data_IF_257324688123
#
_entry.id   IF_257324688123
#
_cell.length_a   1.000
_cell.length_b   1.000
_cell.length_c   1.000
_cell.angle_alpha   90.00
_cell.angle_beta   90.00
_cell.angle_gamma   90.00
#
_symmetry.space_group_name_H-M   'P 1'
#
loop_
_entity.id
_entity.type
_entity.pdbx_description
1 polymer ?
#
# COMPACT_ATOMS: atom_id res chain seq x y z
N UNK A 1 -30.78 -44.38 14.51
CA UNK A 1 -29.69 -43.09 14.50
C UNK A 1 -29.46 -42.65 12.95
N UNK A 2 -30.13 -41.79 12.68
CA UNK A 2 -30.32 -41.16 11.56
C UNK A 2 -29.22 -39.87 11.46
N UNK A 3 -28.63 -39.92 10.24
CA UNK A 3 -27.62 -39.16 9.67
C UNK A 3 -28.03 -37.87 8.95
N UNK A 4 -28.48 -37.19 9.93
CA UNK A 4 -28.51 -35.67 9.14
C UNK A 4 -27.71 -35.43 8.71
N UNK A 5 -27.75 -35.25 7.11
CA UNK A 5 -26.83 -34.60 6.20
C UNK A 5 -26.67 -33.26 6.36
N UNK A 6 -25.79 -32.82 6.84
CA UNK A 6 -25.90 -31.24 6.68
C UNK A 6 -26.05 -30.53 5.40
N UNK A 7 -27.22 -29.93 5.13
CA UNK A 7 -27.73 -29.41 3.96
C UNK A 7 -26.90 -28.11 3.79
N UNK A 8 -26.06 -28.49 2.68
CA UNK A 8 -25.14 -27.07 2.43
C UNK A 8 -26.10 -26.03 1.72
N UNK A 9 -26.57 -25.23 2.81
CA UNK A 9 -26.86 -23.56 1.71
C UNK A 9 -26.27 -23.18 0.33
N UNK A 10 -27.28 -23.00 -0.74
CA UNK A 10 -26.88 -22.94 -1.65
C UNK A 10 -25.73 -21.54 -2.36
N UNK A 11 -25.03 -20.94 -2.64
CA UNK A 11 -24.37 -20.04 -3.40
C UNK A 11 -25.41 -18.69 -2.94
N UNK A 12 -26.39 -18.81 -3.67
CA UNK A 12 -27.83 -17.44 -3.55
C UNK A 12 -28.02 -17.50 -2.43
N UNK A 13 -28.33 -18.05 -1.46
CA UNK A 13 -28.64 -18.02 -0.20
C UNK A 13 -27.52 -17.96 1.03
N UNK A 14 -26.86 -18.18 0.51
CA UNK A 14 -25.51 -17.90 1.10
C UNK A 14 -25.00 -16.53 1.01
N UNK A 15 -25.41 -15.70 -0.01
CA UNK A 15 -25.05 -14.54 -0.77
C UNK A 15 -26.15 -13.65 0.27
N UNK A 16 -27.52 -14.08 0.08
CA UNK A 16 -28.42 -13.33 0.67
C UNK A 16 -28.55 -13.04 1.66
N UNK A 17 -28.16 -14.10 2.73
CA UNK A 17 -28.10 -14.10 3.78
C UNK A 17 -26.98 -13.00 4.71
N UNK A 18 -25.71 -13.07 3.63
CA UNK A 18 -25.04 -12.41 3.37
C UNK A 18 -25.51 -10.75 3.10
N UNK A 19 -25.84 -10.81 2.20
CA UNK A 19 -26.81 -9.86 1.68
C UNK A 19 -27.08 -8.69 2.75
N UNK A 20 -27.92 -9.53 4.01
CA UNK A 20 -28.29 -8.46 5.45
C UNK A 20 -27.00 -8.30 6.53
N UNK A 21 -25.50 -8.60 6.25
CA UNK A 21 -24.65 -8.57 6.77
C UNK A 21 -23.80 -7.31 6.98
N UNK A 22 -24.70 -6.46 7.47
CA UNK A 22 -23.71 -5.16 8.28
C UNK A 22 -23.78 -6.10 9.77
N UNK A 23 -23.14 -5.50 10.55
CA UNK A 23 -22.75 -6.28 12.24
C UNK A 23 -24.11 -5.99 12.68
N UNK A 24 -24.90 -6.79 12.88
CA UNK A 24 -26.30 -7.31 13.85
C UNK A 24 -26.52 -6.17 14.72
N UNK A 25 -25.32 -6.35 15.97
CA UNK A 25 -24.81 -4.84 16.38
C UNK A 25 -23.65 -4.49 16.65
N UNK A 26 -23.19 -4.03 17.90
CA UNK A 26 -21.98 -3.16 18.51
C UNK A 26 -20.85 -4.40 18.67
N UNK A 27 -21.18 -5.17 19.73
CA UNK A 27 -20.37 -6.16 19.98
C UNK A 27 -20.12 -7.53 18.83
N UNK A 28 -21.63 -7.77 17.89
CA UNK A 28 -21.11 -8.45 16.80
C UNK A 28 -19.87 -7.59 15.63
N UNK A 29 -19.72 -6.29 16.04
CA UNK A 29 -18.93 -5.52 15.02
C UNK A 29 -17.46 -5.76 15.27
N UNK A 30 -17.19 -5.84 16.71
CA UNK A 30 -16.31 -6.13 17.89
C UNK A 30 -15.99 -7.46 17.72
N UNK A 31 -16.17 -8.09 17.67
CA UNK A 31 -16.07 -9.54 17.78
C UNK A 31 -15.71 -9.96 16.07
N UNK A 32 -16.17 -9.38 15.09
CA UNK A 32 -15.77 -9.37 14.25
C UNK A 32 -14.29 -8.57 13.69
N UNK A 33 -13.67 -7.65 14.25
CA UNK A 33 -12.35 -6.83 14.38
C UNK A 33 -11.72 -7.69 15.40
N UNK A 34 -12.30 -8.21 16.51
CA UNK A 34 -11.20 -9.43 17.10
C UNK A 34 -10.73 -10.41 16.50
N UNK A 35 -11.79 -11.01 15.71
CA UNK A 35 -11.43 -12.27 15.18
C UNK A 35 -10.68 -12.10 13.53
N UNK A 36 -10.62 -10.77 13.35
CA UNK A 36 -9.54 -10.55 11.72
C UNK A 36 -8.42 -9.96 12.60
N UNK A 37 -8.28 -9.71 13.55
CA UNK A 37 -7.04 -9.37 14.33
C UNK A 37 -6.68 -10.68 14.57
N UNK A 38 -6.59 -11.71 15.01
CA UNK A 38 -6.13 -12.93 15.20
C UNK A 38 -6.51 -13.89 13.57
N UNK A 39 -6.50 -13.45 13.02
CA UNK A 39 -6.73 -14.33 11.77
C UNK A 39 -4.92 -14.47 11.60
N UNK A 40 -4.59 -15.86 10.80
CA UNK A 40 -3.46 -16.20 10.48
C UNK A 40 -3.07 -14.89 8.91
N UNK A 41 -2.40 -14.42 9.06
CA UNK A 41 -1.52 -13.44 8.64
C UNK A 41 -1.30 -14.13 6.54
N UNK A 42 -0.76 -15.35 7.00
CA UNK A 42 -0.96 -16.32 5.60
C UNK A 42 -2.40 -16.56 4.95
N UNK A 43 -3.42 -16.37 5.67
CA UNK A 43 -5.26 -16.52 5.40
C UNK A 43 -5.57 -14.61 4.27
N UNK A 44 -4.40 -13.86 4.69
CA UNK A 44 -4.74 -12.64 3.66
C UNK A 44 -4.18 -12.78 2.42
N UNK A 45 -3.20 -13.04 2.29
CA UNK A 45 -2.39 -13.46 0.77
C UNK A 45 -3.30 -14.22 -0.22
N UNK A 46 -3.50 -13.63 -1.48
CA UNK A 46 -4.18 -14.11 -2.45
C UNK A 46 -2.98 -15.40 -3.42
N UNK A 47 -2.51 -16.06 -2.57
CA UNK A 47 -1.16 -17.27 -2.82
C UNK A 47 0.36 -16.83 -2.95
N UNK A 48 0.98 -17.76 -3.20
CA UNK A 48 2.14 -17.66 -3.17
C UNK A 48 3.10 -16.03 -3.98
N UNK A 49 2.10 -15.38 -4.63
CA UNK A 49 3.10 -14.07 -5.47
C UNK A 49 2.75 -12.93 -4.39
N UNK A 50 1.66 -12.97 -3.82
CA UNK A 50 1.61 -11.92 -2.59
C UNK A 50 2.14 -11.37 -1.39
N UNK A 51 2.94 -13.21 -1.23
CA UNK A 51 3.41 -13.51 -0.36
C UNK A 51 4.88 -13.30 -0.61
N UNK A 52 5.27 -14.02 -1.75
CA UNK A 52 6.54 -12.98 -2.61
C UNK A 52 6.76 -11.72 -2.52
N UNK A 53 5.74 -11.00 -3.02
CA UNK A 53 6.08 -9.34 -3.35
C UNK A 53 5.64 -8.95 -2.26
N UNK A 54 4.64 -9.45 -0.83
CA UNK A 54 5.20 -8.75 0.75
C UNK A 54 6.51 -8.85 1.17
N UNK A 55 7.08 -10.22 1.04
CA UNK A 55 8.25 -10.13 1.45
C UNK A 55 9.00 -9.39 1.07
N UNK A 56 9.53 -9.23 -0.45
CA UNK A 56 10.05 -7.95 -0.87
C UNK A 56 9.87 -7.33 0.10
N UNK A 57 9.16 -6.31 0.23
CA UNK A 57 8.99 -5.03 0.88
C UNK A 57 8.81 -4.93 2.17
N UNK A 58 8.69 -6.35 2.33
CA UNK A 58 8.68 -5.70 4.46
C UNK A 58 8.94 -7.30 4.97
N UNK A 59 9.87 -7.93 4.35
CA UNK A 59 10.05 -9.58 4.81
C UNK A 59 11.08 -9.22 5.86
N UNK A 60 12.07 -8.56 5.56
CA UNK A 60 13.25 -8.19 6.46
C UNK A 60 13.34 -7.99 7.99
N UNK A 61 11.55 -7.64 7.97
CA UNK A 61 11.06 -7.44 9.59
C UNK A 61 10.09 -8.81 9.99
N UNK A 62 10.05 -10.24 9.02
CA UNK A 62 8.92 -10.67 9.72
C UNK A 62 9.39 -11.69 10.71
N UNK A 63 11.14 -11.72 10.99
CA UNK A 63 11.62 -12.22 11.73
C UNK A 63 11.82 -11.67 12.85
N UNK A 64 11.63 -10.46 12.67
CA UNK A 64 12.11 -9.60 14.43
C UNK A 64 11.04 -9.97 15.49
N UNK A 65 11.64 -10.12 16.72
CA UNK A 65 11.05 -10.26 17.78
C UNK A 65 9.95 -10.29 18.24
N UNK A 66 9.60 -8.88 17.92
CA UNK A 66 8.36 -8.28 18.47
C UNK A 66 6.83 -8.23 17.03
N UNK A 67 7.52 -9.13 16.12
CA UNK A 67 6.74 -9.47 15.18
C UNK A 67 5.86 -11.06 15.69
N UNK A 68 4.62 -11.28 15.34
CA UNK A 68 3.90 -12.55 15.17
C UNK A 68 3.41 -12.50 14.06
N UNK A 69 4.03 -13.36 12.82
CA UNK A 69 4.13 -13.31 11.60
C UNK A 69 2.45 -14.38 11.37
N UNK A 70 2.04 -14.83 12.51
CA UNK A 70 1.16 -15.90 12.78
C UNK A 70 -0.46 -15.50 12.52
N UNK A 71 -0.38 -13.80 13.10
CA UNK A 71 -1.53 -13.83 13.36
C UNK A 71 -1.40 -12.22 12.69
N UNK A 72 -2.78 -11.61 12.04
CA UNK A 72 -2.82 -10.21 11.44
C UNK A 72 -2.30 -8.74 12.06
N UNK A 73 -2.73 -8.99 13.04
CA UNK A 73 -1.86 -7.86 14.69
C UNK A 73 -0.33 -7.72 14.07
N UNK A 74 0.02 -9.54 14.59
CA UNK A 74 1.47 -9.22 14.72
C UNK A 74 2.16 -8.84 13.29
N UNK A 75 1.63 -9.60 12.20
CA UNK A 75 1.86 -8.72 10.90
C UNK A 75 2.19 -7.24 10.96
N UNK A 76 0.64 -6.68 11.45
CA UNK A 76 1.03 -5.16 11.09
C UNK A 76 2.64 -4.51 11.67
N UNK A 77 2.63 -4.97 13.02
CA UNK A 77 4.13 -5.01 13.60
C UNK A 77 5.32 -4.64 12.58
N UNK A 78 5.56 -5.51 11.20
CA UNK A 78 6.35 -5.48 9.99
C UNK A 78 6.40 -4.25 9.65
N UNK A 79 5.00 -4.00 8.96
CA UNK A 79 4.78 -2.63 8.48
C UNK A 79 5.12 -0.85 9.76
N UNK A 80 5.03 -1.29 10.74
CA UNK A 80 5.73 -0.32 11.59
C UNK A 80 6.69 0.20 11.68
N UNK A 81 7.50 -1.40 11.94
CA UNK A 81 9.42 -1.57 11.36
C UNK A 81 9.49 -1.42 10.17
N UNK A 82 8.84 -1.32 9.17
CA UNK A 82 9.53 -0.69 7.53
C UNK A 82 9.27 0.42 7.82
N UNK A 83 8.11 1.08 8.38
CA UNK A 83 7.82 2.70 8.40
C UNK A 83 8.80 3.52 9.03
N UNK A 84 9.42 2.75 10.59
CA UNK A 84 10.45 3.46 11.08
C UNK A 84 11.78 3.08 10.68
N UNK A 85 12.05 2.08 9.56
CA UNK A 85 13.20 2.04 9.07
C UNK A 85 13.49 3.02 8.04
N UNK A 86 12.56 3.00 6.96
CA UNK A 86 12.28 3.88 5.45
C UNK A 86 12.22 5.41 6.01
N UNK A 87 11.96 6.22 6.88
CA UNK A 87 11.72 7.04 7.26
C UNK A 87 11.59 7.55 8.68
N UNK A 88 12.76 7.19 9.46
CA UNK A 88 13.18 7.17 11.32
C UNK A 88 12.51 8.98 11.53
N UNK A 89 12.05 9.69 10.66
CA UNK A 89 12.24 11.25 11.26
C UNK A 89 10.35 12.06 10.96
N UNK A 90 9.70 10.65 10.64
CA UNK A 90 8.23 10.69 10.49
C UNK A 90 7.36 10.86 12.12
N UNK A 91 7.49 10.74 12.97
CA UNK A 91 7.05 10.79 14.62
C UNK A 91 6.03 12.40 14.27
N UNK A 92 5.12 12.39 13.97
CA UNK A 92 4.16 13.66 14.48
C UNK A 92 4.17 14.05 15.86
N UNK A 93 5.05 14.47 16.95
CA UNK A 93 5.32 14.82 18.23
C UNK A 93 4.46 15.53 18.15
N UNK A 94 4.02 16.70 17.52
CA UNK A 94 3.23 17.98 17.03
C UNK A 94 3.00 17.70 15.45
N UNK A 95 1.56 17.31 15.28
CA UNK A 95 1.01 18.20 14.08
C UNK A 95 1.18 19.75 14.04
N UNK A 96 2.15 20.49 14.07
CA UNK A 96 1.56 22.03 13.53
C UNK A 96 1.44 21.76 12.08
N UNK A 97 -0.07 22.19 12.08
CA UNK A 97 -1.00 22.26 10.58
C UNK A 97 -0.72 22.92 9.50
N UNK A 98 0.99 22.97 9.33
CA UNK A 98 1.53 23.89 8.00
C UNK A 98 1.59 22.45 7.32
N UNK A 99 1.24 23.01 6.16
CA UNK A 99 1.17 22.23 4.59
C UNK A 99 2.20 21.86 4.13
N UNK A 100 3.54 22.29 4.80
CA UNK A 100 4.64 21.36 4.50
C UNK A 100 4.83 20.10 5.06
N UNK A 101 4.39 19.43 6.06
CA UNK A 101 4.36 18.36 5.98
C UNK A 101 4.32 17.29 4.70
N UNK A 102 3.49 18.11 4.05
CA UNK A 102 4.09 17.09 1.98
C UNK A 102 4.44 17.40 1.31
N UNK A 103 6.13 16.81 1.51
CA UNK A 103 7.34 17.19 0.26
C UNK A 103 6.65 16.62 -0.80
N UNK A 104 6.34 18.05 -1.81
CA UNK A 104 5.30 17.72 -2.77
C UNK A 104 5.93 16.56 -4.06
N UNK A 105 6.74 15.60 -3.85
CA UNK A 105 7.35 15.01 -4.52
C UNK A 105 8.33 13.49 -4.40
N UNK A 106 7.56 13.19 -2.82
CA UNK A 106 8.15 12.36 -2.11
C UNK A 106 6.43 11.18 -1.36
N UNK A 107 7.12 10.12 -1.86
CA UNK A 107 6.46 8.78 -0.78
C UNK A 107 6.35 8.88 0.86
N UNK A 108 5.43 9.61 1.38
CA UNK A 108 5.14 9.82 3.07
C UNK A 108 6.18 8.44 3.66
N UNK A 109 5.95 7.42 3.69
CA UNK A 109 6.93 6.37 4.15
C UNK A 109 8.08 5.89 3.38
N UNK A 110 8.59 6.47 2.11
CA UNK A 110 9.03 5.69 1.29
C UNK A 110 8.46 4.46 0.64
N UNK A 111 9.28 3.97 -0.45
CA UNK A 111 9.06 3.46 -1.77
C UNK A 111 7.81 1.92 -1.31
N UNK A 112 9.50 1.23 -0.23
CA UNK A 112 8.63 0.43 -0.03
C UNK A 112 7.48 -0.09 0.97
N UNK A 113 7.50 0.84 1.68
CA UNK A 113 6.24 0.90 2.96
C UNK A 113 5.13 1.69 2.19
N UNK A 114 5.42 2.21 0.93
CA UNK A 114 3.71 2.68 0.31
C UNK A 114 3.39 1.54 -0.72
N UNK A 115 4.33 0.69 -1.33
CA UNK A 115 3.71 -0.03 -1.96
C UNK A 115 3.39 -1.37 -1.09
N UNK A 116 3.59 -2.00 -0.21
CA UNK A 116 3.47 -3.09 0.72
C UNK A 116 1.71 -2.50 1.20
N UNK A 117 1.51 -1.88 1.59
CA UNK A 117 0.65 -0.67 2.67
C UNK A 117 -0.75 -0.82 1.04
N UNK A 118 -0.17 -0.48 -0.42
CA UNK A 118 -0.90 -0.45 -1.16
C UNK A 118 -1.48 -2.15 -1.83
N UNK A 119 -0.30 -2.64 -1.44
CA UNK A 119 -0.59 -4.32 -1.72
C UNK A 119 -1.51 -4.85 -0.71
N UNK A 120 -1.04 -4.50 0.67
CA UNK A 120 -2.36 -4.96 1.81
C UNK A 120 -3.67 -4.56 1.65
N UNK A 121 -3.78 -2.89 0.86
CA UNK A 121 -5.04 -2.55 0.42
C UNK A 121 -5.56 -2.92 -0.50
N UNK A 122 -5.09 -3.83 -1.86
CA UNK A 122 -5.60 -4.66 -2.98
C UNK A 122 -5.68 -5.93 -2.66
N UNK A 123 -4.71 -6.73 -1.67
CA UNK A 123 -5.29 -7.99 -1.31
C UNK A 123 -6.47 -8.23 -0.41
N UNK A 124 -6.50 -7.49 0.77
CA UNK A 124 -7.93 -6.89 1.64
C UNK A 124 -9.37 -6.67 0.25
N UNK A 125 -9.28 -5.86 -0.22
CA UNK A 125 -10.29 -5.91 -1.57
C UNK A 125 -10.60 -6.88 -2.33
N UNK A 126 -9.26 -7.75 -2.78
CA UNK A 126 -9.93 -9.17 -3.24
C UNK A 126 -10.49 -10.03 -2.38
N UNK A 127 -10.68 -10.15 -0.64
CA UNK A 127 -11.27 -10.75 0.06
C UNK A 127 -12.87 -10.33 0.29
N UNK A 128 -13.15 -8.77 -0.10
CA UNK A 128 -14.33 -7.74 0.83
C UNK A 128 -15.15 -8.93 -1.08
N UNK A 129 -14.85 -8.81 -2.04
CA UNK A 129 -15.47 -9.62 -3.44
C UNK A 129 -15.98 -11.18 -3.22
N UNK A 130 -15.44 -11.65 -1.84
CA UNK A 130 -15.89 -12.61 -2.00
C UNK A 130 -14.91 -13.94 -2.85
N UNK A 131 -13.65 -13.25 -2.93
CA UNK A 131 -12.66 -13.90 -3.81
C UNK A 131 -11.94 -15.34 -3.06
N UNK A 132 -11.66 -15.11 -1.72
CA UNK A 132 -11.01 -15.55 -0.83
C UNK A 132 -11.65 -16.69 0.20
N UNK A 133 -10.84 -16.91 0.90
CA UNK A 133 -11.35 -18.43 1.78
C UNK A 133 -11.70 -17.83 2.88
N UNK A 134 -10.65 -16.39 3.85
CA UNK A 134 -11.26 -15.96 4.73
C UNK A 134 -12.27 -15.26 5.36
N UNK A 135 -13.43 -15.98 5.69
CA UNK A 135 -14.57 -15.81 6.00
C UNK A 135 -14.58 -14.43 6.84
N UNK A 136 -13.21 -14.95 8.18
CA UNK A 136 -13.50 -13.16 8.95
C UNK A 136 -12.99 -11.66 7.96
N UNK A 137 -12.43 -11.93 6.97
CA UNK A 137 -11.97 -10.75 6.62
C UNK A 137 -13.17 -10.41 5.69
N UNK A 138 -13.80 -11.24 5.04
CA UNK A 138 -15.12 -11.15 3.40
C UNK A 138 -15.80 -10.19 4.70
N UNK A 139 -16.15 -10.94 6.27
CA UNK A 139 -17.87 -10.28 6.90
C UNK A 139 -17.06 -8.44 7.42
N UNK A 140 -16.01 -9.01 7.87
CA UNK A 140 -15.08 -7.15 8.26
C UNK A 140 -15.62 -6.98 7.16
N UNK A 141 -15.15 -6.67 6.27
CA UNK A 141 -15.18 -5.85 4.75
C UNK A 141 -16.53 -5.08 4.59
N UNK A 142 -17.72 -6.34 4.94
CA UNK A 142 -19.11 -5.61 4.86
C UNK A 142 -19.60 -4.84 5.76
N UNK A 143 -19.26 -4.62 7.05
CA UNK A 143 -19.39 -3.18 7.61
C UNK A 143 -19.26 -2.48 7.16
N UNK A 144 -20.06 -1.36 7.81
CA UNK A 144 -20.22 -0.16 7.65
C UNK A 144 -18.90 0.73 7.82
N UNK A 145 -18.60 1.49 7.37
CA UNK A 145 -17.28 2.29 8.04
C UNK A 145 -17.31 2.68 9.35
N UNK A 146 -18.60 3.26 9.60
CA UNK A 146 -18.72 3.60 10.77
C UNK A 146 -18.95 2.43 11.86
N UNK A 147 -19.44 1.42 11.48
CA UNK A 147 -20.07 0.16 12.73
C UNK A 147 -18.43 -0.68 13.18
N UNK A 148 -17.36 -0.50 11.74
CA UNK A 148 -15.93 -0.56 12.02
C UNK A 148 -15.05 0.73 12.84
N UNK A 149 -15.76 1.72 12.81
CA UNK A 149 -14.98 2.66 13.56
C UNK A 149 -15.09 2.54 14.97
N UNK A 150 -16.89 2.62 15.95
CA UNK A 150 -16.88 2.12 17.17
C UNK A 150 -16.16 1.19 17.15
N UNK A 151 -16.14 -0.08 16.50
CA UNK A 151 -15.46 -1.47 16.99
C UNK A 151 -14.34 -0.98 17.18
N UNK A 152 -13.40 -0.63 16.42
CA UNK A 152 -12.32 -0.39 16.94
C UNK A 152 -11.79 0.67 17.89
N UNK A 153 -12.77 1.43 17.92
CA UNK A 153 -12.77 2.46 19.20
C UNK A 153 -12.58 1.92 20.23
N UNK A 154 -14.44 1.16 20.68
CA UNK A 154 -14.46 0.29 21.62
C UNK A 154 -13.75 -0.61 22.27
N UNK A 155 -12.87 -1.43 21.34
CA UNK A 155 -11.26 -2.11 21.13
C UNK A 155 -10.06 -0.94 22.32
N UNK A 156 -9.81 -0.40 21.68
CA UNK A 156 -8.86 0.78 22.35
C UNK A 156 -9.39 1.58 23.42
N UNK A 157 -10.46 1.71 23.66
CA UNK A 157 -10.82 1.70 24.98
C UNK A 157 -10.83 0.39 26.64
N UNK A 158 -10.98 -0.71 26.15
CA UNK A 158 -11.08 -1.67 26.65
C UNK A 158 -9.80 -1.72 27.28
N UNK A 159 -8.64 -1.40 26.11
CA UNK A 159 -7.36 -1.93 26.64
C UNK A 159 -6.30 -0.91 27.59
N UNK A 160 -7.09 -0.62 28.28
CA UNK A 160 -6.65 0.73 29.64
C UNK A 160 -5.35 1.42 29.64
N UNK A 161 -4.25 1.56 30.53
CA UNK A 161 -3.01 1.76 30.80
C UNK A 161 -1.71 1.26 30.11
N UNK A 162 -1.68 -0.07 29.96
CA UNK A 162 -0.71 -0.97 29.20
C UNK A 162 -0.96 -1.02 27.88
N UNK A 163 -0.66 0.95 27.68
CA UNK A 163 -0.21 1.36 26.50
C UNK A 163 1.27 1.25 25.14
N UNK A 164 1.44 0.71 24.53
CA UNK A 164 2.68 0.98 23.66
C UNK A 164 2.88 3.05 24.05
N UNK A 165 4.10 3.29 24.11
CA UNK A 165 4.06 4.80 23.69
C UNK A 165 3.80 5.52 22.66
N UNK A 166 4.35 4.61 21.59
CA UNK A 166 4.25 4.48 20.24
C UNK A 166 2.88 4.07 19.63
N UNK A 167 1.97 3.55 20.19
CA UNK A 167 0.72 3.31 19.35
C UNK A 167 -0.10 4.43 19.70
N UNK A 168 -0.95 4.93 18.78
CA UNK A 168 -2.10 6.25 19.01
C UNK A 168 -3.06 6.18 19.73
N UNK A 169 -3.23 7.26 20.42
CA UNK A 169 -4.01 7.32 21.90
C UNK A 169 -5.42 7.31 20.86
N UNK A 170 -6.71 6.95 21.80
CA UNK A 170 -8.00 6.79 21.21
C UNK A 170 -8.57 8.13 20.83
N UNK A 171 -8.07 9.23 21.83
CA UNK A 171 -8.83 10.26 21.01
C UNK A 171 -7.80 10.76 19.65
N UNK A 172 -6.53 10.62 19.91
CA UNK A 172 -5.91 11.02 18.68
C UNK A 172 -6.22 10.44 17.22
N UNK A 173 -6.61 9.13 17.51
CA UNK A 173 -6.99 8.50 16.59
C UNK A 173 -8.40 8.85 16.35
N UNK A 174 -9.44 9.26 17.43
CA UNK A 174 -10.57 10.07 16.63
C UNK A 174 -10.60 10.72 15.72
N UNK A 175 -9.42 12.22 16.43
CA UNK A 175 -8.81 13.05 15.67
C UNK A 175 -8.57 12.87 14.25
N UNK A 176 -7.42 12.38 13.81
CA UNK A 176 -6.88 11.63 12.30
C UNK A 176 -8.19 11.36 11.76
N UNK A 177 -8.97 10.44 12.60
CA UNK A 177 -10.04 9.60 11.16
C UNK A 177 -10.92 10.64 10.89
N UNK A 178 -11.02 11.22 12.07
CA UNK A 178 -12.32 12.65 11.59
C UNK A 178 -11.34 13.26 10.47
N UNK A 179 -10.27 13.68 10.81
CA UNK A 179 -9.39 14.48 9.58
C UNK A 179 -10.01 14.13 7.93
N UNK A 180 -8.79 12.57 8.60
CA UNK A 180 -8.77 11.92 6.77
C UNK A 180 -10.04 11.82 6.55
N UNK A 181 -11.25 10.84 7.00
CA UNK A 181 -12.69 10.86 6.61
C UNK A 181 -13.32 11.98 6.49
N UNK A 182 -13.02 12.80 6.45
CA UNK A 182 -13.73 13.96 6.00
C UNK A 182 -14.48 14.04 4.76
N UNK A 183 -15.50 13.69 4.98
CA UNK A 183 -16.44 13.66 3.55
C UNK A 183 -16.66 12.35 2.36
N UNK A 184 -16.23 11.31 3.32
CA UNK A 184 -16.67 10.02 3.35
C UNK A 184 -17.71 9.61 4.24
N UNK A 185 -18.81 9.00 3.18
CA UNK A 185 -20.11 8.69 3.85
C UNK A 185 -19.81 7.32 4.86
N UNK A 186 -20.29 7.32 5.76
CA UNK A 186 -19.66 6.83 6.78
C UNK A 186 -20.84 5.35 6.77
N UNK A 187 -21.94 5.39 6.27
CA UNK A 187 -22.83 4.51 5.84
C UNK A 187 -22.65 2.90 5.04
N UNK A 188 -21.03 3.84 4.13
CA UNK A 188 -20.58 2.80 2.84
C UNK A 188 -20.28 1.96 3.69
N UNK A 189 -20.12 0.64 2.80
CA UNK A 189 -19.46 -0.50 3.18
C UNK A 189 -18.06 -0.60 3.40
N UNK A 190 -17.04 -0.93 4.13
CA UNK A 190 -16.09 -0.98 3.77
C UNK A 190 -14.92 -1.07 2.74
N UNK A 191 -15.60 -1.99 1.91
CA UNK A 191 -15.41 -2.83 0.83
C UNK A 191 -15.06 -1.31 -0.32
N UNK A 192 -16.14 -0.44 -0.47
CA UNK A 192 -16.24 0.55 -1.19
C UNK A 192 -15.90 1.75 -0.82
N UNK A 193 -15.05 1.95 0.29
CA UNK A 193 -14.35 2.83 0.89
C UNK A 193 -13.11 2.97 0.42
N UNK A 194 -12.47 1.28 0.68
CA UNK A 194 -11.42 0.89 0.23
C UNK A 194 -10.59 0.86 -1.57
N UNK A 195 -11.93 0.65 -2.25
CA UNK A 195 -11.88 0.67 -3.37
C UNK A 195 -12.06 2.27 -4.16
N UNK A 196 -12.63 3.06 -3.45
CA UNK A 196 -12.25 4.56 -2.97
C UNK A 196 -11.10 5.00 -3.26
N UNK A 197 -10.28 4.23 -1.90
CA UNK A 197 -8.43 4.77 -1.54
C UNK A 197 -7.65 3.85 -2.90
N UNK A 198 -8.21 3.06 -2.95
CA UNK A 198 -7.26 2.83 -4.12
C UNK A 198 -7.36 3.33 -5.84
N UNK A 199 -8.85 3.95 -6.24
CA UNK A 199 -8.85 4.32 -6.88
C UNK A 199 -8.05 6.14 -7.08
N UNK A 200 -8.50 6.75 -5.51
CA UNK A 200 -7.64 8.24 -5.87
C UNK A 200 -5.93 7.22 -5.88
N UNK A 201 -5.37 6.39 -5.18
CA UNK A 201 -4.05 6.18 -5.50
C UNK A 201 -4.09 5.71 -6.55
N UNK A 202 -4.54 5.17 -7.29
CA UNK A 202 -4.47 4.70 -9.27
C UNK A 202 -3.99 5.99 -9.95
N UNK A 203 -5.08 6.79 -9.37
CA UNK A 203 -5.39 7.95 -10.22
C UNK A 203 -4.03 9.09 -10.14
N UNK A 204 -3.55 9.60 -8.73
CA UNK A 204 -1.87 9.48 -8.68
C UNK A 204 -0.73 8.74 -9.49
N UNK A 205 -0.68 7.48 -8.94
CA UNK A 205 0.39 6.50 -9.92
C UNK A 205 -0.13 6.96 -11.11
N UNK A 206 -1.05 6.95 -12.29
CA UNK A 206 -1.22 7.13 -13.68
C UNK A 206 -0.24 8.28 -13.56
N UNK A 207 0.16 9.14 -12.95
CA UNK A 207 0.76 10.53 -13.63
C UNK A 207 2.12 9.62 -13.51
N UNK A 208 3.02 9.19 -12.90
CA UNK A 208 4.06 8.97 -12.58
C UNK A 208 4.09 7.61 -13.84
N UNK A 209 3.68 6.81 -13.67
CA UNK A 209 3.76 5.53 -14.61
C UNK A 209 3.94 5.94 -16.02
N UNK A 210 2.87 7.08 -16.52
CA UNK A 210 2.97 7.83 -17.56
C UNK A 210 4.03 8.24 -18.05
N UNK A 211 5.25 8.80 -16.55
CA UNK A 211 6.97 9.42 -16.40
C UNK A 211 7.33 7.84 -17.38
N UNK A 212 7.66 6.88 -15.93
CA UNK A 212 7.71 5.77 -15.93
C UNK A 212 8.31 5.26 -17.50
N UNK A 213 6.57 5.21 -18.48
CA UNK A 213 6.83 4.91 -19.85
C UNK A 213 7.43 5.58 -21.09
N UNK A 214 7.21 6.52 -20.67
CA UNK A 214 8.87 7.83 -21.34
C UNK A 214 10.21 7.09 -21.21
N UNK A 215 9.98 6.90 -19.74
CA UNK A 215 11.56 7.03 -19.19
C UNK A 215 12.20 5.64 -19.95
N UNK A 216 11.45 4.75 -19.75
CA UNK A 216 11.54 3.12 -20.53
C UNK A 216 11.88 2.98 -21.76
N UNK A 217 10.85 3.71 -22.30
CA UNK A 217 10.75 3.57 -23.82
C UNK A 217 12.38 4.90 -23.79
N UNK A 218 12.65 5.89 -23.27
CA UNK A 218 14.15 6.72 -23.60
C UNK A 218 15.47 5.36 -23.63
N UNK A 219 14.76 5.14 -22.26
CA UNK A 219 16.69 3.73 -21.67
C UNK A 219 16.44 2.97 -22.93
N UNK A 220 15.27 2.06 -23.34
CA UNK A 220 15.31 1.35 -24.22
C UNK A 220 15.91 1.82 -25.93
N UNK A 221 15.74 3.46 -26.35
CA UNK A 221 16.24 3.35 -27.90
C UNK A 221 17.80 3.61 -27.58
N UNK A 222 18.13 4.39 -26.23
CA UNK A 222 19.75 4.66 -25.86
C UNK A 222 20.41 3.15 -25.50
N UNK A 223 19.71 2.18 -24.94
CA UNK A 223 20.88 0.94 -25.18
C UNK A 223 20.48 0.01 -26.40
N UNK A 224 19.41 0.33 -27.46
CA UNK A 224 19.96 0.08 -29.01
C UNK A 224 20.69 0.85 -29.52
N UNK A 225 20.87 2.16 -29.18
CA UNK A 225 22.08 2.66 -29.95
C UNK A 225 23.38 2.88 -29.74
N UNK A 226 23.42 2.35 -28.57
CA UNK A 226 24.81 2.00 -27.69
C UNK A 226 25.23 0.53 -28.86
N UNK A 227 24.49 -0.51 -28.14
CA UNK A 227 24.53 -1.87 -28.92
C UNK A 227 25.26 -1.77 -30.75
N UNK A 228 24.00 -0.99 -31.69
CA UNK A 228 24.52 -0.55 -32.91
C UNK A 228 25.95 0.12 -32.75
N UNK A 229 26.26 1.15 -32.16
CA UNK A 229 27.51 2.07 -32.04
C UNK A 229 28.83 0.82 -31.76
N UNK A 230 28.52 0.14 -31.01
CA UNK A 230 29.43 -1.13 -30.07
C UNK A 230 30.02 -2.32 -31.60
N UNK A 231 29.02 -2.10 -32.72
CA UNK A 231 29.02 -3.59 -33.31
C UNK A 231 28.35 -4.75 -32.81
N UNK A 232 27.95 -5.22 -32.09
CA UNK A 232 27.45 -6.13 -31.38
C UNK A 232 26.39 -6.92 -32.18
N UNK A 233 26.67 -7.87 -32.56
CA UNK A 233 25.68 -9.10 -33.06
C UNK A 233 24.67 -9.51 -32.22
N UNK A 234 23.38 -8.95 -32.45
CA UNK A 234 22.29 -9.13 -32.14
C UNK A 234 22.13 -10.72 -32.17
N UNK A 235 21.20 -11.14 -31.42
CA UNK A 235 20.99 -12.54 -31.99
C UNK A 235 19.79 -12.77 -32.80
N UNK A 236 19.69 -13.49 -33.69
CA UNK A 236 19.29 -13.62 -35.09
C UNK A 236 17.84 -13.18 -35.17
N UNK A 237 16.88 -13.40 -33.77
CA UNK A 237 15.57 -12.86 -34.08
C UNK A 237 15.26 -11.39 -34.07
N UNK A 238 16.08 -10.59 -33.67
CA UNK A 238 16.05 -9.16 -33.45
C UNK A 238 17.10 -8.75 -34.54
N UNK A 239 17.60 -9.19 -35.05
CA UNK A 239 18.37 -8.93 -36.59
C UNK A 239 17.71 -9.04 -37.88
N UNK A 240 16.46 -9.60 -37.38
CA UNK A 240 15.41 -9.62 -39.00
C UNK A 240 14.35 -8.40 -38.36
N UNK A 241 14.44 -7.77 -37.15
CA UNK A 241 13.74 -6.90 -36.72
C UNK A 241 14.28 -5.74 -36.68
N UNK A 242 14.98 -5.17 -37.93
CA UNK A 242 15.81 -4.23 -37.43
C UNK A 242 15.03 -3.10 -37.85
N UNK A 243 14.11 -2.12 -37.13
CA UNK A 243 13.55 -0.86 -37.23
C UNK A 243 14.62 -0.05 -38.21
N UNK A 244 14.19 0.14 -39.43
CA UNK A 244 14.24 0.97 -40.64
C UNK A 244 14.35 2.55 -39.95
N UNK A 245 13.80 2.60 -39.10
CA UNK A 245 13.44 3.81 -37.93
C UNK A 245 13.51 3.52 -36.34
N UNK A 246 14.83 3.27 -35.66
CA UNK A 246 14.30 3.04 -34.08
C UNK A 246 13.99 4.40 -33.42
N UNK A 247 14.40 5.49 -33.42
CA UNK A 247 14.20 6.77 -33.12
C UNK A 247 12.56 6.96 -33.30
N UNK A 248 12.06 6.88 -34.34
CA UNK A 248 10.47 6.65 -34.61
C UNK A 248 9.73 5.71 -34.36
N UNK A 249 9.82 4.61 -33.91
CA UNK A 249 9.34 3.66 -33.40
C UNK A 249 9.28 3.61 -31.58
N UNK A 250 10.08 4.15 -31.08
CA UNK A 250 10.58 4.25 -29.61
C UNK A 250 9.65 6.00 -28.94
N UNK A 251 9.75 6.77 -29.98
CA UNK A 251 9.21 7.92 -29.63
C UNK A 251 7.97 7.42 -30.22
N UNK A 252 7.34 7.24 -30.74
CA UNK A 252 5.51 6.70 -31.45
C UNK A 252 5.51 5.34 -29.59
N UNK A 253 6.42 4.47 -29.20
CA UNK A 253 5.70 3.80 -27.95
C UNK A 253 5.67 4.57 -27.08
N UNK A 254 6.57 5.78 -26.37
CA UNK A 254 6.81 6.49 -25.65
C UNK A 254 5.17 7.72 -25.45
N UNK A 255 4.95 7.88 -27.16
CA UNK A 255 3.43 8.27 -27.06
C UNK A 255 2.27 7.90 -26.78
N UNK A 256 2.73 6.74 -27.20
CA UNK A 256 1.52 5.31 -26.91
C UNK A 256 1.50 4.78 -25.42
N UNK A 257 0.88 5.87 -24.43
CA UNK A 257 0.43 5.18 -23.50
C UNK A 257 -0.71 4.47 -23.11
N UNK A 258 -0.50 3.08 -22.54
CA UNK A 258 -1.78 2.48 -22.39
C UNK A 258 -2.47 3.69 -21.07
N UNK A 259 -3.56 4.21 -20.92
CA UNK A 259 -4.18 4.52 -19.99
C UNK A 259 -5.25 3.43 -19.27
N UNK A 260 -5.04 2.43 -20.23
CA UNK A 260 -6.03 0.97 -19.37
C UNK A 260 -5.57 0.59 -18.12
N UNK A 261 -5.62 0.79 -16.83
CA UNK A 261 -5.71 0.16 -15.48
C UNK A 261 -7.20 -0.38 -14.70
N UNK A 262 -7.34 -1.09 -15.24
CA UNK A 262 -8.96 -1.81 -14.56
C UNK A 262 -9.28 -1.25 -13.17
N UNK A 263 -10.27 -0.60 -12.96
CA UNK A 263 -10.92 -0.29 -11.79
C UNK A 263 -10.57 -1.04 -10.68
N UNK A 264 -9.73 -0.87 -9.66
CA UNK A 264 -9.93 -1.77 -8.14
C UNK A 264 -11.30 -2.35 -7.99
N UNK A 265 -11.82 -1.50 -8.09
CA UNK A 265 -13.76 -2.09 -7.49
C UNK A 265 -14.34 -2.45 -8.10
N UNK A 266 -14.08 -3.05 -9.70
CA UNK A 266 -14.43 -3.19 -11.05
C UNK A 266 -14.95 -4.99 -10.36
N UNK A 267 -16.44 -5.49 -10.61
CA UNK A 267 -16.25 -7.04 -10.67
C UNK A 267 -15.98 -7.55 -11.29
N UNK A 268 -16.04 -8.88 -11.33
CA UNK A 268 -15.82 -9.74 -12.60
C UNK A 268 -13.90 -9.59 -12.65
N UNK A 269 -13.14 -8.51 -12.23
CA UNK A 269 -11.40 -8.52 -12.56
C UNK A 269 -10.65 -9.69 -11.92
N UNK A 270 -10.03 -10.10 -12.50
CA UNK A 270 -9.03 -10.86 -11.96
C UNK A 270 -8.77 -11.22 -10.70
N UNK A 271 -7.77 -11.47 -10.01
CA UNK A 271 -6.94 -11.57 -8.93
C UNK A 271 -5.77 -10.93 -9.07
N UNK A 272 -4.81 -10.24 -8.52
CA UNK A 272 -3.73 -9.83 -8.63
C UNK A 272 -3.11 -8.64 -10.27
N UNK A 273 -4.62 -8.22 -10.93
CA UNK A 273 -4.46 -7.76 -12.28
C UNK A 273 -3.99 -6.67 -12.02
N UNK A 274 -4.74 -5.77 -11.07
CA UNK A 274 -4.06 -4.71 -10.76
C UNK A 274 -2.72 -4.44 -10.06
N UNK A 275 -2.74 -5.69 -8.85
CA UNK A 275 -1.40 -5.27 -8.32
C UNK A 275 0.29 -5.11 -9.19
N UNK A 276 0.09 -6.11 -10.18
CA UNK A 276 1.53 -6.57 -10.72
C UNK A 276 1.63 -4.90 -11.77
N UNK A 277 0.80 -3.85 -11.67
CA UNK A 277 0.79 -2.78 -12.30
C UNK A 277 1.24 -1.67 -11.57
N UNK A 278 0.50 -1.34 -10.45
CA UNK A 278 0.22 -0.30 -9.74
C UNK A 278 1.31 -0.49 -8.42
N UNK A 279 2.72 -0.77 -8.62
CA UNK A 279 3.29 0.06 -7.54
C UNK A 279 4.81 1.03 -8.02
N UNK A 280 5.01 1.99 -7.14
CA UNK A 280 6.15 3.05 -7.38
C UNK A 280 7.82 2.43 -7.29
N UNK A 281 8.21 2.28 -8.78
CA UNK A 281 9.59 2.06 -8.31
C UNK A 281 10.01 3.13 -7.98
N UNK A 282 11.66 2.57 -7.37
CA UNK A 282 12.44 3.48 -6.81
C UNK A 282 13.45 4.43 -7.98
N UNK A 283 12.26 5.41 -7.71
CA UNK A 283 12.95 7.10 -8.65
C UNK A 283 13.13 7.69 -7.64
N UNK A 284 13.31 8.61 -8.18
CA UNK A 284 13.45 10.14 -7.70
C UNK A 284 12.44 10.84 -8.64
N UNK A 285 11.36 11.90 -8.15
CA UNK A 285 10.47 12.28 -8.71
C UNK A 285 10.49 14.23 -8.86
N UNK A 286 11.67 14.38 -7.78
CA UNK A 286 12.09 15.88 -7.73
C UNK A 286 11.98 16.47 -9.76
N UNK A 287 11.59 17.71 -9.80
CA UNK A 287 11.82 18.33 -10.52
C UNK A 287 13.50 18.64 -11.41
N UNK A 288 14.43 18.47 -10.93
CA UNK A 288 15.71 18.19 -10.91
C UNK A 288 15.81 17.38 -11.35
N UNK A 289 15.71 16.08 -10.71
CA UNK A 289 16.03 15.04 -11.46
C UNK A 289 15.37 14.84 -12.90
N UNK A 290 14.48 14.85 -12.63
CA UNK A 290 13.94 14.46 -14.11
C UNK A 290 14.03 15.41 -14.85
N UNK A 291 14.46 16.51 -14.62
CA UNK A 291 15.19 17.53 -15.91
C UNK A 291 16.36 17.19 -16.42
N UNK A 292 17.68 16.37 -15.10
CA UNK A 292 18.45 16.09 -15.44
C UNK A 292 18.27 14.94 -16.47
N UNK A 293 17.03 13.89 -16.39
CA UNK A 293 17.05 12.44 -17.35
C UNK A 293 16.70 13.23 -18.76
N UNK A 294 16.14 14.25 -18.75
CA UNK A 294 15.73 14.77 -19.72
C UNK A 294 16.92 14.94 -20.67
N UNK A 295 17.51 15.77 -20.28
CA UNK A 295 18.55 16.34 -20.09
C UNK A 295 19.74 15.37 -21.32
N UNK A 296 19.88 14.14 -21.15
CA UNK A 296 20.38 12.85 -21.48
C UNK A 296 19.43 11.69 -22.56
N UNK A 297 18.68 12.51 -23.04
CA UNK A 297 17.77 12.08 -24.31
C UNK A 297 18.47 12.13 -25.45
N UNK A 298 17.88 10.65 -26.07
CA UNK A 298 18.53 10.59 -26.84
C UNK A 298 18.09 11.20 -28.19
N UNK A 299 17.45 11.93 -28.59
CA UNK A 299 16.94 13.22 -29.28
C UNK A 299 16.23 14.18 -28.61
N UNK A 300 15.85 14.75 -29.45
CA UNK A 300 15.35 16.62 -29.21
C UNK A 300 13.60 16.02 -28.86
N UNK A 301 13.13 15.30 -29.32
CA UNK A 301 11.58 14.74 -29.93
C UNK A 301 11.42 14.52 -28.04
N UNK A 302 12.04 13.54 -27.48
CA UNK A 302 12.54 12.62 -26.34
C UNK A 302 12.25 14.05 -25.24
N UNK A 303 13.17 14.69 -25.31
CA UNK A 303 13.47 15.69 -24.27
C UNK A 303 11.91 16.52 -24.49
N UNK A 304 12.00 17.00 -25.21
CA UNK A 304 10.71 18.02 -25.63
C UNK A 304 9.24 17.16 -24.89
N UNK A 305 9.40 15.82 -24.96
CA UNK A 305 8.14 14.94 -24.21
C UNK A 305 8.28 14.94 -22.90
N UNK A 306 9.33 14.74 -22.70
CA UNK A 306 9.56 14.47 -21.27
C UNK A 306 9.49 15.65 -20.04
N UNK A 307 10.11 17.02 -20.92
CA UNK A 307 9.87 18.24 -20.41
C UNK A 307 8.72 18.73 -20.09
N UNK A 308 7.43 18.69 -21.27
CA UNK A 308 6.03 18.92 -21.57
C UNK A 308 5.52 17.91 -20.82
N UNK A 309 5.92 16.64 -19.87
CA UNK A 309 5.34 15.90 -18.40
C UNK A 309 5.56 16.06 -17.16
N UNK A 310 6.69 16.85 -17.53
CA UNK A 310 7.30 17.53 -15.70
C UNK A 310 6.81 18.76 -15.58
N UNK A 311 6.13 18.48 -14.66
CA UNK A 311 5.50 19.97 -13.72
C UNK A 311 5.35 19.58 -12.57
N UNK A 312 6.46 20.00 -11.85
CA UNK A 312 6.21 20.48 -9.81
C UNK A 312 4.46 20.30 -9.45
N UNK A 313 3.74 21.28 -9.76
CA UNK A 313 2.59 21.29 -9.68
C UNK A 313 1.71 19.86 -9.58
N UNK A 314 1.77 19.31 -11.08
CA UNK A 314 0.65 18.33 -11.49
C UNK A 314 1.38 17.14 -10.68
N UNK A 315 2.69 17.05 -10.62
CA UNK A 315 3.47 15.80 -9.92
C UNK A 315 3.21 15.86 -8.44
N UNK A 316 3.52 16.90 -8.00
CA UNK A 316 2.57 17.42 -6.41
C UNK A 316 1.40 17.01 -6.30
N UNK A 317 0.56 17.37 -6.88
CA UNK A 317 -0.54 17.03 -6.86
C UNK A 317 -0.88 15.45 -6.77
N UNK A 318 -0.50 14.77 -7.79
CA UNK A 318 -0.68 13.31 -8.40
C UNK A 318 -0.17 12.84 -6.83
N UNK A 319 1.20 12.83 -6.26
CA UNK A 319 1.45 12.17 -4.85
C UNK A 319 0.99 12.57 -3.64
N UNK A 320 0.14 14.16 -3.84
CA UNK A 320 -0.13 14.22 -2.40
C UNK A 320 -2.20 13.31 -3.00
N UNK A 321 -2.22 12.76 -3.56
CA UNK A 321 -3.47 12.04 -4.11
C UNK A 321 -2.57 10.97 -3.34
N UNK A 322 -1.54 10.74 -3.86
CA UNK A 322 -0.99 8.80 -3.13
C UNK A 322 -0.66 8.69 -2.09
N UNK A 323 0.00 9.97 -1.48
CA UNK A 323 0.27 9.88 0.44
C UNK A 323 -1.20 9.76 1.29
N UNK A 324 -2.07 10.69 -0.01
CA UNK A 324 -3.47 10.58 1.16
C UNK A 324 -4.20 9.16 0.91
N UNK A 325 -4.03 8.83 -0.05
CA UNK A 325 -4.59 7.23 -0.41
C UNK A 325 -3.71 6.57 0.72
N UNK A 326 -2.65 6.17 0.35
CA UNK A 326 -1.70 5.50 1.45
C UNK A 326 -1.93 5.62 2.90
N UNK A 327 -2.01 6.73 3.42
CA UNK A 327 -2.48 7.03 4.69
C UNK A 327 -3.26 6.54 4.98
N UNK A 328 -4.50 6.49 4.51
CA UNK A 328 -5.69 6.91 4.49
C UNK A 328 -5.87 4.40 4.91
N UNK A 329 -5.05 4.53 3.88
CA UNK A 329 -5.18 2.51 3.71
C UNK A 329 -4.11 2.22 5.13
N UNK A 330 -3.42 2.67 5.62
CA UNK A 330 -2.82 2.53 6.83
C UNK A 330 -3.31 2.55 8.18
N UNK A 331 -3.86 3.89 8.44
CA UNK A 331 -5.10 4.32 9.07
C UNK A 331 -5.89 3.53 9.55
N UNK A 332 -6.68 3.15 8.63
CA UNK A 332 -7.15 1.97 8.86
C UNK A 332 -7.42 0.71 8.87
N UNK A 333 -6.12 -0.42 8.16
CA UNK A 333 -5.82 -1.64 7.97
C UNK A 333 -4.41 -2.26 9.05
N UNK A 334 -4.27 -0.87 9.32
CA UNK A 334 -2.42 -1.47 10.07
C UNK A 334 -2.93 -0.56 11.21
N UNK A 335 -2.70 0.91 11.56
CA UNK A 335 -2.27 1.40 13.13
C UNK A 335 -3.47 0.68 13.98
N UNK A 336 -4.82 0.70 13.77
CA UNK A 336 -5.42 0.18 14.87
C UNK A 336 -5.23 -1.11 15.04
N UNK A 337 -4.59 -1.95 14.57
CA UNK A 337 -4.06 -3.34 14.79
C UNK A 337 -3.05 -3.81 15.68
N UNK A 338 -2.13 -2.23 15.70
CA UNK A 338 -0.96 -1.78 16.60
C UNK A 338 -1.11 -1.76 17.89
N UNK A 339 -2.34 -0.53 18.09
CA UNK A 339 -3.24 -0.54 19.17
C UNK A 339 -4.20 -1.56 19.82
N UNK A 340 -4.59 -2.21 19.29
CA UNK A 340 -5.55 -2.93 20.17
C UNK A 340 -5.19 -4.49 20.64
N UNK A 341 -4.04 -5.10 20.20
CA UNK A 341 -3.88 -6.08 20.87
C UNK A 341 -2.82 -6.26 21.93
N UNK A 342 -2.98 -7.63 22.82
CA UNK A 342 -2.82 -7.84 24.28
C UNK A 342 -0.92 -8.81 23.73
N UNK A 343 -0.19 -8.07 23.76
CA UNK A 343 0.86 -9.19 24.44
C UNK A 343 1.72 -8.67 25.49
N UNK A 344 2.00 -9.50 26.58
CA UNK A 344 3.59 -9.07 27.34
C UNK A 344 4.63 -8.90 26.89
N UNK A 345 5.08 -9.30 25.59
CA UNK A 345 6.26 -9.29 25.05
C UNK A 345 7.21 -7.84 24.80
N UNK A 346 6.42 -7.21 24.48
CA UNK A 346 7.11 -5.54 23.87
C UNK A 346 7.48 -4.94 25.00
N UNK A 347 7.48 -4.86 26.37
CA UNK A 347 8.05 -4.50 27.27
C UNK A 347 9.76 -4.73 27.48
N UNK A 348 10.22 -5.79 27.34
CA UNK A 348 11.50 -6.46 27.18
C UNK A 348 12.21 -6.32 25.94
N UNK A 349 11.63 -6.18 24.91
CA UNK A 349 12.07 -5.46 23.51
C UNK A 349 12.21 -4.41 23.41
N UNK A 350 11.52 -3.11 23.84
CA UNK A 350 11.68 -1.84 23.93
C UNK A 350 12.53 -1.18 24.95
N UNK A 351 13.08 -2.04 26.17
CA UNK A 351 13.60 -2.22 26.94
C UNK A 351 14.91 -2.15 26.52
N UNK A 352 15.49 -3.37 26.48
CA UNK A 352 16.27 -3.70 25.29
C UNK A 352 17.04 -2.78 24.10
N UNK A 353 15.90 -2.39 23.21
CA UNK A 353 15.97 -1.53 22.37
C UNK A 353 16.87 -0.23 22.41
N UNK A 354 16.17 0.32 23.62
CA UNK A 354 16.61 1.76 23.87
C UNK A 354 17.47 1.52 24.96
N UNK A 355 18.09 0.70 25.57
CA UNK A 355 19.59 0.42 26.03
C UNK A 355 20.48 0.14 25.08
N UNK A 356 20.16 -0.52 24.28
CA UNK A 356 21.19 -0.60 23.05
C UNK A 356 21.70 0.71 21.90
N UNK A 357 20.31 1.71 22.19
CA UNK A 357 20.39 2.85 21.39
C UNK A 357 21.02 3.79 21.90
N UNK A 358 20.79 3.44 23.37
CA UNK A 358 21.78 4.84 24.26
C UNK A 358 23.39 4.25 24.14
N UNK A 359 23.90 3.27 24.16
CA UNK A 359 25.06 2.65 24.20
C UNK A 359 25.98 2.80 23.31
N UNK A 360 25.01 2.81 21.60
CA UNK A 360 25.75 3.41 20.74
C UNK A 360 26.23 4.49 20.90
N UNK A 361 25.31 5.14 21.09
CA UNK A 361 24.94 6.85 21.12
C UNK A 361 25.74 7.76 22.15
N UNK A 362 26.45 7.04 22.94
CA UNK A 362 27.20 7.10 24.20
C UNK A 362 28.64 6.63 24.05
N UNK A 363 28.73 6.01 23.14
CA UNK A 363 30.20 5.06 22.52
C UNK A 363 30.52 5.93 21.44
N UNK A 364 30.16 7.08 20.54
CA UNK A 364 30.37 7.70 19.67
C UNK A 364 30.36 9.10 20.29
N UNK A 365 30.16 9.53 21.33
CA UNK A 365 30.58 10.75 22.33
C UNK A 365 31.83 10.04 22.39
N UNK A 366 32.24 9.27 23.09
CA UNK A 366 33.75 8.60 23.37
C UNK A 366 34.71 8.45 22.57
N UNK A 367 34.68 8.49 21.55
CA UNK A 367 35.47 8.36 20.28
C UNK A 367 35.67 9.76 19.52
#
# INVERSE_FOLDING_TARGET
>A
MDNKEKKFLALEERMALAEKSQAVSSEAAVSQVQRFAGIHAGDIFCGNDDVMAMNELTGEFWDHPSVDINTYHGFCESFFLAKNHDNPLCVPSSMDTSEELFMPAKPVWGIRMNNATVLLGLTLLDHAKGRMKSRDVYHCMRMTLEQYQDALMDLMLQRGERRNPFTMTPDFFQEIWKMCLKGYDVSKPLADVLADFLRQYIAGWKEFDRLEHILRCMEALSCYLEQEGAGEVLPQAEADRRQQDPYGYYFALACAYPDDVPDPGSEGLAKGTVRSRVFLPERDYSEEALLALAAKAPSREFRELLEKNISGERLGNAMGKLNSAVILLYMLWVEPYLSIWKDGSMKDIFSKLLSNGIAAAEKDRQN
#
